data_IF_148013609246
#
_entry.id   IF_148013609246
#
_cell.length_a   1.000
_cell.length_b   1.000
_cell.length_c   1.000
_cell.angle_alpha   90.00
_cell.angle_beta   90.00
_cell.angle_gamma   90.00
#
_symmetry.space_group_name_H-M   'P 1'
#
loop_
_entity.id
_entity.type
_entity.pdbx_description
1 polymer ?
#
# COMPACT_ATOMS: atom_id res chain seq x y z
N UNK A 1 83.43 -65.79 13.46
CA UNK A 1 82.75 -66.89 14.20
C UNK A 1 81.73 -66.12 14.40
N UNK A 2 79.92 -66.67 14.41
CA UNK A 2 79.20 -66.15 14.80
C UNK A 2 78.69 -64.98 14.09
N UNK A 3 77.42 -65.52 13.07
CA UNK A 3 76.34 -65.01 12.61
C UNK A 3 75.13 -64.07 13.41
N UNK A 4 74.22 -63.46 12.64
CA UNK A 4 73.37 -63.21 12.55
C UNK A 4 72.74 -61.51 11.81
N UNK A 5 71.66 -61.59 10.89
CA UNK A 5 70.62 -62.32 10.71
C UNK A 5 69.49 -61.34 10.05
N UNK A 6 69.15 -61.43 8.90
CA UNK A 6 68.48 -60.51 7.96
C UNK A 6 66.98 -59.56 8.88
N UNK A 7 66.86 -58.38 7.93
CA UNK A 7 65.44 -58.78 7.14
C UNK A 7 65.40 -56.97 7.31
N UNK A 8 64.79 -57.07 5.74
CA UNK A 8 64.58 -55.99 5.12
C UNK A 8 63.33 -56.00 5.15
N UNK A 9 62.54 -54.67 5.63
CA UNK A 9 61.22 -54.12 5.66
C UNK A 9 61.44 -52.99 4.67
N UNK A 10 60.11 -53.18 4.15
CA UNK A 10 59.63 -52.30 3.31
C UNK A 10 58.72 -51.38 3.67
N UNK A 11 59.02 -50.05 3.69
CA UNK A 11 58.30 -49.15 4.32
C UNK A 11 57.25 -48.13 3.29
N UNK A 12 55.89 -48.52 3.07
CA UNK A 12 54.69 -47.68 2.39
C UNK A 12 54.43 -46.40 2.70
N UNK A 13 55.01 -45.47 1.91
CA UNK A 13 54.59 -43.96 2.47
C UNK A 13 53.46 -44.08 1.77
N UNK A 14 52.63 -43.74 3.11
CA UNK A 14 51.29 -43.30 2.73
C UNK A 14 51.23 -41.96 2.54
N UNK A 15 50.81 -41.10 1.55
CA UNK A 15 50.82 -39.99 1.59
C UNK A 15 49.33 -38.92 1.79
N UNK A 16 49.45 -38.76 3.37
CA UNK A 16 48.35 -38.14 3.86
C UNK A 16 48.46 -36.49 3.12
N UNK A 17 47.45 -36.47 2.58
CA UNK A 17 46.82 -34.86 1.78
C UNK A 17 45.84 -34.15 2.81
N UNK A 18 46.31 -33.15 3.63
CA UNK A 18 45.55 -32.55 4.47
C UNK A 18 44.91 -31.21 4.01
N UNK A 19 43.99 -31.29 3.70
CA UNK A 19 42.96 -30.25 3.58
C UNK A 19 42.89 -29.62 4.18
N UNK A 20 43.81 -28.38 4.36
CA UNK A 20 42.86 -27.40 5.13
C UNK A 20 42.13 -25.94 4.77
N UNK A 21 41.09 -27.34 5.16
CA UNK A 21 39.53 -26.34 5.75
C UNK A 21 39.50 -25.09 6.85
N UNK A 22 40.07 -24.12 6.06
CA UNK A 22 40.16 -22.54 6.84
C UNK A 22 38.75 -22.48 6.99
N UNK A 23 38.40 -22.54 8.13
CA UNK A 23 37.77 -22.50 9.21
C UNK A 23 37.58 -20.93 9.78
N UNK A 24 37.51 -19.74 9.28
CA UNK A 24 37.47 -18.49 9.63
C UNK A 24 35.86 -18.24 10.84
N UNK A 25 36.05 -18.84 11.55
CA UNK A 25 35.64 -18.51 12.84
C UNK A 25 35.35 -16.73 13.14
N UNK A 26 33.94 -16.52 12.85
CA UNK A 26 34.35 -15.16 12.97
C UNK A 26 34.13 -14.90 14.57
N UNK A 27 34.91 -14.23 15.13
CA UNK A 27 35.21 -14.11 16.47
C UNK A 27 34.18 -12.89 16.91
N UNK A 28 32.28 -13.33 16.85
CA UNK A 28 32.11 -12.33 17.59
C UNK A 28 32.30 -11.85 18.41
N UNK A 29 32.72 -10.67 18.90
CA UNK A 29 32.80 -9.92 19.96
C UNK A 29 31.85 -9.97 21.04
N UNK A 30 31.33 -10.09 21.45
CA UNK A 30 30.05 -9.91 22.37
C UNK A 30 30.02 -8.46 22.79
N UNK A 31 31.05 -7.20 22.88
CA UNK A 31 30.94 -6.26 23.21
C UNK A 31 31.16 -5.08 22.57
N UNK A 32 31.09 -5.27 20.72
CA UNK A 32 31.39 -4.53 20.08
C UNK A 32 29.48 -4.49 19.93
N UNK A 33 29.23 -3.04 20.34
CA UNK A 33 27.66 -2.54 20.00
C UNK A 33 27.58 -2.77 18.62
N UNK A 34 26.29 -2.94 18.10
CA UNK A 34 26.13 -2.68 17.00
C UNK A 34 26.28 -1.50 16.19
N UNK A 35 26.82 -1.46 15.10
CA UNK A 35 26.84 0.27 14.54
C UNK A 35 25.42 1.10 14.71
N UNK A 36 25.36 1.52 15.30
CA UNK A 36 24.20 3.20 15.24
C UNK A 36 23.61 3.47 14.32
N UNK A 37 22.69 2.78 13.87
CA UNK A 37 22.25 4.07 12.64
C UNK A 37 22.51 5.18 12.89
N UNK A 38 23.41 5.90 11.69
CA UNK A 38 22.82 7.63 11.71
C UNK A 38 21.29 7.86 11.18
N UNK A 39 21.51 9.19 12.09
CA UNK A 39 20.10 9.54 11.76
C UNK A 39 20.10 9.46 10.50
N UNK A 40 18.65 9.45 9.67
CA UNK A 40 18.42 9.85 8.91
C UNK A 40 18.94 11.71 8.22
N UNK A 41 19.82 11.57 7.30
CA UNK A 41 19.99 13.04 6.59
C UNK A 41 19.04 14.44 6.66
N UNK A 42 17.89 13.90 6.06
CA UNK A 42 16.55 14.62 5.45
C UNK A 42 15.76 14.65 6.44
N UNK A 43 15.14 15.62 7.07
CA UNK A 43 14.36 15.61 8.32
C UNK A 43 14.58 14.90 9.64
N UNK A 44 15.98 14.84 10.04
CA UNK A 44 16.08 14.05 11.34
C UNK A 44 15.01 13.92 12.63
N UNK A 45 14.12 15.26 12.60
CA UNK A 45 12.95 15.16 13.63
C UNK A 45 11.84 14.30 13.45
N UNK A 46 11.61 13.78 12.02
CA UNK A 46 10.52 12.88 11.71
C UNK A 46 10.52 11.43 12.48
N UNK A 47 9.56 11.23 13.06
CA UNK A 47 8.99 9.98 13.35
C UNK A 47 8.99 9.30 12.37
N UNK A 48 9.39 7.92 12.24
CA UNK A 48 8.86 6.44 11.61
C UNK A 48 8.25 6.46 11.20
N UNK A 49 6.94 6.88 11.81
CA UNK A 49 5.35 7.29 11.63
C UNK A 49 5.12 7.93 9.97
N UNK A 50 5.87 9.16 10.77
CA UNK A 50 5.73 10.29 9.54
C UNK A 50 6.96 9.88 8.58
N UNK A 51 7.74 9.57 8.40
CA UNK A 51 8.54 8.90 7.20
C UNK A 51 7.46 8.23 6.35
N UNK A 52 6.89 7.28 7.02
CA UNK A 52 5.81 6.11 6.04
C UNK A 52 4.69 6.82 5.75
N UNK A 53 4.14 8.35 6.13
CA UNK A 53 2.87 8.52 5.91
C UNK A 53 3.38 9.76 4.54
N UNK A 54 4.82 9.96 4.84
CA UNK A 54 5.03 11.17 3.67
C UNK A 54 5.53 10.07 2.16
N UNK A 55 6.10 9.07 2.39
CA UNK A 55 6.19 7.96 1.29
C UNK A 55 4.83 7.16 0.82
N UNK A 56 3.98 7.23 1.34
CA UNK A 56 2.49 6.97 0.51
C UNK A 56 2.30 8.40 0.10
N UNK A 57 2.00 9.23 1.07
CA UNK A 57 1.17 10.19 -0.19
C UNK A 57 2.24 10.39 -1.20
N UNK A 58 3.68 10.19 -1.62
CA UNK A 58 4.30 10.77 -2.41
C UNK A 58 4.15 8.84 -3.52
N UNK A 59 3.79 8.53 -3.28
CA UNK A 59 3.28 7.38 -4.14
C UNK A 59 1.91 7.69 -4.83
N UNK A 60 0.78 8.06 -3.86
CA UNK A 60 -0.33 8.68 -4.24
C UNK A 60 -0.06 9.90 -5.14
N UNK A 61 1.06 10.71 -4.93
CA UNK A 61 1.21 12.09 -6.07
C UNK A 61 1.63 11.31 -7.12
N UNK A 62 2.44 10.38 -7.87
CA UNK A 62 2.57 9.55 -8.62
C UNK A 62 1.89 8.39 -9.43
N UNK A 63 0.68 7.93 -8.55
CA UNK A 63 -0.25 6.49 -8.93
C UNK A 63 -1.06 7.59 -9.68
N UNK A 64 -2.07 6.74 -10.34
CA UNK A 64 -3.45 7.20 -11.51
C UNK A 64 -4.01 7.61 -10.15
N UNK A 65 -5.16 8.79 -10.18
CA UNK A 65 -5.81 9.16 -8.88
C UNK A 65 -7.17 8.44 -9.09
N UNK A 66 -6.89 7.29 -7.43
CA UNK A 66 -8.33 6.38 -7.45
C UNK A 66 -8.42 6.77 -6.25
N UNK A 67 -9.11 7.86 -5.84
CA UNK A 67 -9.52 8.11 -4.64
C UNK A 67 -10.17 7.20 -3.65
N UNK A 68 -10.93 6.36 -3.79
CA UNK A 68 -11.45 4.91 -3.12
C UNK A 68 -10.45 4.24 -2.94
N UNK A 69 -9.55 4.20 -3.55
CA UNK A 69 -8.50 2.91 -3.31
C UNK A 69 -7.03 3.48 -2.74
N UNK A 70 -6.98 5.01 -2.96
CA UNK A 70 -6.01 5.90 -2.20
C UNK A 70 -6.50 5.98 -0.75
N UNK A 71 -7.61 6.37 -0.49
CA UNK A 71 -8.12 6.76 1.19
C UNK A 71 -7.70 5.16 1.32
N UNK A 72 -8.56 3.80 1.16
CA UNK A 72 -7.71 2.47 1.66
C UNK A 72 -6.73 2.01 1.59
N UNK A 73 -5.70 2.78 1.38
CA UNK A 73 -4.26 2.44 1.47
C UNK A 73 -3.66 3.42 2.43
N UNK A 74 -4.31 4.83 2.49
CA UNK A 74 -3.78 5.75 3.67
C UNK A 74 -4.55 4.85 5.23
N UNK A 75 -5.81 4.45 5.26
CA UNK A 75 -6.06 3.71 6.07
C UNK A 75 -5.50 2.56 6.66
N UNK A 76 -5.25 1.56 5.81
CA UNK A 76 -4.26 0.45 6.10
C UNK A 76 -3.38 0.57 6.38
N UNK A 77 -2.39 1.54 6.05
CA UNK A 77 -1.42 1.89 6.43
C UNK A 77 -1.05 2.40 7.75
N UNK A 78 -2.04 3.31 8.13
CA UNK A 78 -2.14 4.15 9.66
C UNK A 78 -2.86 2.66 10.79
N UNK A 79 -3.62 1.82 9.96
CA UNK A 79 -3.79 1.03 10.94
C UNK A 79 -2.29 -0.33 11.43
N UNK A 80 -1.85 -0.60 10.27
CA UNK A 80 -0.48 -1.38 10.39
C UNK A 80 0.25 -0.93 11.72
N UNK A 81 0.43 0.95 11.45
CA UNK A 81 1.46 1.30 12.25
C UNK A 81 1.03 1.66 13.76
N UNK A 82 -0.55 1.59 13.71
CA UNK A 82 -1.04 0.87 15.06
C UNK A 82 -0.89 0.20 15.61
N UNK A 83 -1.33 -1.08 15.32
CA UNK A 83 -0.99 -2.80 15.49
C UNK A 83 0.38 -3.05 16.22
N UNK A 84 1.84 -2.42 15.39
CA UNK A 84 3.28 -2.42 15.57
C UNK A 84 3.27 -1.86 16.57
N UNK A 85 2.42 -0.39 16.83
CA UNK A 85 2.68 0.41 17.95
C UNK A 85 1.57 -0.30 19.44
N UNK A 86 0.72 -0.96 19.43
CA UNK A 86 -0.34 -1.40 20.30
C UNK A 86 0.72 -2.70 21.00
N UNK A 87 1.41 -3.78 19.83
CA UNK A 87 1.76 -4.93 20.19
C UNK A 87 2.72 -4.46 21.59
N UNK A 88 3.22 -3.38 21.42
CA UNK A 88 4.74 -3.13 22.39
C UNK A 88 3.64 -2.04 23.57
N UNK A 89 2.86 -2.00 23.40
CA UNK A 89 1.67 -1.46 24.86
C UNK A 89 1.15 -2.65 25.51
N UNK A 90 0.83 -2.26 26.60
CA UNK A 90 0.49 -2.84 27.55
C UNK A 90 -1.00 -3.16 27.58
N UNK A 91 -1.81 -1.83 27.09
CA UNK A 91 -3.60 -1.89 27.65
C UNK A 91 -4.15 -1.49 26.14
N UNK A 92 -3.11 -0.84 24.69
CA UNK A 92 -4.17 -0.72 23.87
C UNK A 92 -3.86 -2.04 23.00
N UNK A 93 -5.47 -1.70 22.21
CA UNK A 93 -5.72 -3.25 21.33
C UNK A 93 -4.81 -2.73 20.34
N UNK A 94 -4.52 -3.54 18.74
CA UNK A 94 -4.55 -3.12 17.36
C UNK A 94 -5.84 -3.90 17.11
N UNK A 95 -6.03 -3.20 15.93
CA UNK A 95 -7.19 -3.24 15.35
C UNK A 95 -6.84 -4.27 14.17
N UNK A 96 -6.59 -5.03 13.58
CA UNK A 96 -6.19 -6.56 12.78
C UNK A 96 -5.18 -7.30 13.37
N UNK A 97 -4.37 -6.59 14.11
CA UNK A 97 -3.64 -7.88 15.26
C UNK A 97 -3.05 -7.25 16.21
N UNK A 98 -3.86 -8.12 17.43
CA UNK A 98 -3.75 -8.24 18.48
C UNK A 98 -2.79 -8.88 19.54
N UNK A 99 -2.14 -9.56 18.99
CA UNK A 99 -1.04 -10.07 19.74
C UNK A 99 -0.27 -9.52 20.58
N UNK A 100 0.73 -9.40 21.58
CA UNK A 100 1.53 -8.54 22.56
C UNK A 100 2.79 -8.87 22.65
N UNK A 101 3.72 -8.39 23.01
CA UNK A 101 5.62 -8.27 22.89
C UNK A 101 5.95 -7.58 23.74
N UNK A 102 7.06 -7.92 24.44
CA UNK A 102 7.92 -6.65 25.31
C UNK A 102 9.55 -7.29 24.19
N UNK A 103 10.21 -5.52 24.82
CA UNK A 103 11.11 -5.70 24.25
C UNK A 103 12.39 -4.63 25.34
N UNK A 104 14.06 -5.03 25.26
CA UNK A 104 14.51 -3.95 26.05
C UNK A 104 14.03 -2.40 25.61
N UNK A 105 14.18 -2.08 24.45
CA UNK A 105 13.81 -0.74 23.97
C UNK A 105 12.41 -0.93 22.72
N UNK A 106 11.55 -0.56 23.41
CA UNK A 106 10.44 -0.34 23.55
C UNK A 106 9.87 0.34 21.86
N UNK A 107 10.78 1.62 22.15
CA UNK A 107 10.81 2.81 20.90
C UNK A 107 11.63 2.06 19.90
N UNK A 108 12.91 1.44 19.73
CA UNK A 108 13.52 0.56 18.61
C UNK A 108 12.50 -0.39 18.12
N UNK A 109 11.71 -1.37 18.90
CA UNK A 109 11.07 -2.34 18.52
C UNK A 109 9.68 -1.63 18.07
N UNK A 110 9.02 -0.33 18.67
CA UNK A 110 8.25 -0.05 17.80
C UNK A 110 8.62 0.07 16.26
N UNK A 111 9.67 1.33 16.05
CA UNK A 111 10.20 2.03 14.92
C UNK A 111 10.68 1.10 14.12
N UNK A 112 11.06 -0.38 14.31
CA UNK A 112 11.53 -1.69 13.47
C UNK A 112 10.06 -2.30 13.26
N UNK A 113 9.39 -2.49 13.88
CA UNK A 113 7.89 -3.44 13.62
C UNK A 113 7.13 -2.28 12.68
N UNK A 114 6.83 -1.07 12.92
CA UNK A 114 6.03 -0.18 11.98
C UNK A 114 6.78 -0.61 10.42
N UNK A 115 8.35 -0.14 10.55
CA UNK A 115 8.83 -0.18 9.18
C UNK A 115 8.94 -1.11 8.35
N UNK A 116 8.55 -2.48 9.01
CA UNK A 116 8.61 -3.54 8.33
C UNK A 116 7.21 -3.98 8.11
N UNK A 117 6.21 -3.42 9.17
CA UNK A 117 4.82 -3.66 8.56
C UNK A 117 4.10 -2.73 7.56
N UNK A 118 4.92 -1.16 7.46
CA UNK A 118 4.67 -0.38 6.23
C UNK A 118 4.81 -0.83 5.10
N UNK A 119 6.09 -0.95 4.96
CA UNK A 119 6.89 -1.41 3.70
C UNK A 119 6.72 -2.56 2.82
N UNK A 120 6.11 -3.54 3.71
CA UNK A 120 5.64 -4.74 3.11
C UNK A 120 4.00 -4.71 2.89
N UNK A 121 3.19 -3.80 3.56
CA UNK A 121 1.86 -2.80 3.11
C UNK A 121 1.69 -2.35 1.63
N UNK A 122 2.73 -1.10 1.87
CA UNK A 122 2.75 -0.39 0.73
C UNK A 122 3.49 -0.90 -0.46
N UNK A 123 4.60 -1.96 -0.14
CA UNK A 123 4.58 -2.48 -1.84
C UNK A 123 3.96 -3.39 -2.75
N UNK A 124 2.92 -4.07 -1.72
CA UNK A 124 2.36 -4.83 -1.95
C UNK A 124 1.05 -4.02 -2.88
N UNK A 125 0.66 -3.08 -2.50
CA UNK A 125 -0.73 -2.14 -3.08
C UNK A 125 0.15 -1.38 -4.20
N UNK A 126 1.01 -1.25 -4.39
CA UNK A 126 1.93 -0.20 -5.36
C UNK A 126 2.70 -0.59 -6.13
N UNK A 127 3.22 -2.07 -6.45
CA UNK A 127 3.94 -2.78 -7.14
C UNK A 127 3.38 -2.99 -9.13
N UNK A 128 1.94 -2.35 -8.63
CA UNK A 128 1.36 -2.17 -10.35
C UNK A 128 0.48 -1.16 -10.89
N UNK A 129 1.01 -0.42 -9.22
CA UNK A 129 0.96 1.06 -9.45
C UNK A 129 1.52 2.09 -11.18
N UNK A 130 1.05 3.05 -11.59
CA UNK A 130 1.12 4.10 -12.66
C UNK A 130 2.50 4.71 -11.44
N UNK A 131 3.90 4.63 -11.80
CA UNK A 131 4.78 4.87 -11.30
C UNK A 131 5.35 4.28 -9.76
N UNK A 132 4.94 2.57 -10.07
CA UNK A 132 5.18 1.66 -8.62
C UNK A 132 6.92 1.31 -8.47
N UNK A 133 7.35 1.77 -9.44
CA UNK A 133 8.56 1.63 -9.61
C UNK A 133 9.40 2.17 -8.87
N UNK A 134 9.43 3.81 -8.58
CA UNK A 134 10.10 4.57 -7.91
C UNK A 134 9.29 5.04 -6.74
N UNK A 135 7.97 4.16 -6.81
CA UNK A 135 7.40 4.50 -4.94
C UNK A 135 8.20 2.85 -4.27
N UNK A 136 8.72 2.15 -4.91
CA UNK A 136 9.34 1.21 -4.36
C UNK A 136 10.92 1.38 -4.34
N UNK A 137 11.63 2.19 -4.87
CA UNK A 137 12.32 2.17 -4.64
C UNK A 137 12.75 3.24 -3.19
N UNK A 138 11.67 4.33 -3.60
CA UNK A 138 11.58 5.51 -2.24
C UNK A 138 11.15 4.45 -0.70
N UNK A 139 10.36 3.35 -0.99
CA UNK A 139 10.09 2.79 -0.18
C UNK A 139 11.74 1.74 0.21
N UNK A 140 12.39 1.09 -0.49
CA UNK A 140 13.71 0.92 -0.06
C UNK A 140 14.36 2.02 0.87
N UNK A 141 14.36 2.98 -0.14
CA UNK A 141 15.36 3.72 1.00
C UNK A 141 15.40 4.52 2.09
N UNK A 142 13.79 4.60 2.44
CA UNK A 142 13.30 4.51 3.69
C UNK A 142 13.97 3.01 4.57
N UNK A 143 13.62 2.34 4.26
CA UNK A 143 13.99 0.76 4.87
C UNK A 143 15.76 0.95 5.35
N UNK A 144 16.82 1.50 4.06
CA UNK A 144 17.99 1.72 4.35
C UNK A 144 18.39 2.91 5.08
N UNK A 145 17.58 3.88 4.93
CA UNK A 145 18.43 5.01 6.43
C UNK A 145 17.69 4.75 7.21
N UNK A 146 16.77 3.60 7.75
CA UNK A 146 16.70 3.41 8.82
C UNK A 146 17.82 1.70 9.43
N UNK A 147 18.32 1.36 8.78
CA UNK A 147 19.44 0.34 8.15
C UNK A 147 18.34 -0.60 8.33
N UNK A 148 17.12 -0.83 8.19
CA UNK A 148 16.40 -2.23 7.89
C UNK A 148 16.69 -2.95 6.60
N UNK A 149 17.10 -4.10 6.73
CA UNK A 149 17.26 -4.95 5.64
C UNK A 149 15.92 -5.09 4.70
N UNK A 150 15.44 -5.34 3.78
CA UNK A 150 14.47 -5.69 2.79
C UNK A 150 14.47 -7.43 2.83
N UNK A 151 15.65 -8.08 2.86
CA UNK A 151 15.39 -9.45 3.07
C UNK A 151 14.61 -10.29 3.87
N UNK A 152 14.54 -9.65 5.07
CA UNK A 152 13.75 -9.87 6.53
C UNK A 152 12.93 -10.12 6.48
N UNK A 153 11.83 -11.18 6.01
CA UNK A 153 10.80 -11.82 5.34
C UNK A 153 10.11 -12.83 6.58
N UNK A 154 10.55 -12.92 7.34
CA UNK A 154 10.34 -14.17 8.10
C UNK A 154 9.31 -13.70 8.99
N UNK A 155 8.00 -14.18 9.45
CA UNK A 155 6.89 -14.16 10.31
C UNK A 155 6.94 -15.26 11.71
N UNK A 156 7.83 -15.39 11.95
CA UNK A 156 8.72 -16.77 13.01
C UNK A 156 8.83 -16.52 13.92
N UNK A 157 8.90 -16.12 15.31
CA UNK A 157 9.53 -16.12 16.40
C UNK A 157 8.98 -14.12 17.07
N UNK A 158 9.74 -13.60 17.71
CA UNK A 158 9.03 -12.50 18.49
C UNK A 158 10.33 -11.30 17.90
N UNK A 159 10.77 -11.39 17.23
CA UNK A 159 11.87 -10.53 16.66
C UNK A 159 10.70 -8.68 16.03
N UNK A 160 11.02 -7.94 16.52
CA UNK A 160 10.36 -6.62 15.44
C UNK A 160 10.11 -6.80 14.08
N UNK A 161 11.05 -7.22 13.08
CA UNK A 161 11.19 -7.73 11.62
C UNK A 161 9.83 -8.30 11.75
N UNK A 162 9.98 -9.67 12.43
CA UNK A 162 9.01 -10.92 12.15
C UNK A 162 7.62 -10.74 12.62
N UNK A 163 7.75 -9.58 13.92
CA UNK A 163 6.06 -9.01 14.19
C UNK A 163 5.48 -8.26 13.05
N UNK A 164 6.69 -7.23 12.39
CA UNK A 164 5.97 -6.40 11.58
C UNK A 164 5.43 -7.12 10.17
N UNK A 165 6.16 -7.84 10.05
CA UNK A 165 6.01 -8.81 8.75
C UNK A 165 4.22 -9.52 8.88
N UNK A 166 4.39 -10.09 10.09
CA UNK A 166 2.64 -10.29 10.89
C UNK A 166 1.80 -9.80 10.21
N UNK A 167 1.79 -8.18 11.30
CA UNK A 167 1.12 -7.53 10.92
C UNK A 167 0.68 -7.29 9.94
N UNK A 168 1.47 -7.23 8.60
CA UNK A 168 1.19 -6.48 7.50
C UNK A 168 0.56 -7.88 6.49
N UNK A 169 0.72 -8.65 6.84
CA UNK A 169 0.50 -10.47 6.25
C UNK A 169 -1.29 -10.12 6.71
N UNK A 170 -1.39 -9.49 7.75
CA UNK A 170 -2.65 -9.97 8.67
C UNK A 170 -3.79 -8.46 8.09
N UNK A 171 -2.98 -7.21 8.16
CA UNK A 171 -4.02 -6.14 7.14
C UNK A 171 -3.87 -6.75 5.09
N UNK A 172 -2.96 -7.22 4.43
CA UNK A 172 -2.89 -7.72 2.96
C UNK A 172 -4.43 -8.47 3.06
N UNK A 173 -4.28 -9.63 4.06
CA UNK A 173 -5.56 -10.63 4.11
C UNK A 173 -7.18 -10.04 3.98
N UNK A 174 -6.97 -9.25 5.27
CA UNK A 174 -8.26 -8.76 5.39
C UNK A 174 -8.39 -7.63 4.12
N UNK A 175 -7.48 -7.21 2.93
CA UNK A 175 -8.23 -6.24 2.60
C UNK A 175 -8.35 -7.28 1.34
N UNK A 176 -8.32 -8.72 1.10
CA UNK A 176 -8.41 -9.53 -0.31
C UNK A 176 -10.15 -9.86 -0.01
N UNK A 177 -10.10 -9.52 1.05
CA UNK A 177 -11.97 -10.48 1.47
C UNK A 177 -13.43 -8.56 2.10
N UNK A 178 -12.35 -7.82 1.88
CA UNK A 178 -13.15 -6.76 2.06
C UNK A 178 -14.26 -6.03 1.36
N UNK A 179 -14.65 -6.87 -0.02
CA UNK A 179 -14.98 -6.64 -1.07
C UNK A 179 -14.76 -5.36 -2.00
N UNK A 180 -13.64 -4.86 -2.33
CA UNK A 180 -13.11 -3.76 -2.74
C UNK A 180 -12.39 -4.67 -4.11
N UNK A 181 -12.39 -5.80 -4.08
CA UNK A 181 -12.26 -6.89 -5.42
C UNK A 181 -11.04 -6.35 -6.12
N UNK A 182 -9.87 -6.09 -4.99
CA UNK A 182 -8.43 -5.90 -5.34
C UNK A 182 -7.62 -6.92 -6.06
N UNK A 183 -7.95 -7.68 -6.26
CA UNK A 183 -7.38 -9.03 -6.95
C UNK A 183 -7.59 -8.77 -8.66
N UNK A 184 -8.57 -8.22 -8.95
CA UNK A 184 -9.29 -8.05 -10.24
C UNK A 184 -9.49 -6.70 -10.29
N UNK A 185 -8.20 -5.95 -9.86
CA UNK A 185 -7.84 -4.39 -10.03
C UNK A 185 -9.01 -3.76 -9.63
N UNK A 186 -9.66 -3.77 -8.37
CA UNK A 186 -10.81 -2.89 -8.03
C UNK A 186 -11.87 -2.80 -9.84
N UNK A 187 -12.20 -3.59 -10.26
CA UNK A 187 -13.02 -3.52 -11.50
C UNK A 187 -14.53 -3.68 -10.91
N UNK A 188 -15.68 -2.93 -11.64
CA UNK A 188 -17.40 -3.76 -11.47
C UNK A 188 -17.52 -4.08 -12.37
N UNK A 189 -17.53 -5.41 -13.25
CA UNK A 189 -18.12 -6.08 -14.49
C UNK A 189 -19.51 -5.57 -14.66
N UNK A 190 -20.10 -5.39 -13.46
CA UNK A 190 -21.60 -5.92 -13.32
C UNK A 190 -21.83 -4.03 -13.84
N UNK A 191 -21.39 -3.10 -14.19
CA UNK A 191 -20.98 -1.87 -13.76
C UNK A 191 -21.54 -1.61 -15.37
N UNK A 192 -22.21 -0.72 -16.10
CA UNK A 192 -22.10 -0.44 -17.45
C UNK A 192 -23.02 1.02 -17.67
N UNK A 193 -22.56 2.14 -17.94
CA UNK A 193 -23.30 3.23 -18.07
C UNK A 193 -24.69 2.81 -18.66
N UNK A 194 -25.93 3.40 -18.64
CA UNK A 194 -26.87 3.58 -19.28
C UNK A 194 -26.58 4.40 -20.73
N UNK A 195 -26.18 5.76 -20.66
CA UNK A 195 -25.85 6.29 -21.84
C UNK A 195 -24.20 6.32 -22.63
N UNK A 196 -24.54 5.91 -24.02
CA UNK A 196 -23.42 6.28 -24.76
C UNK A 196 -22.35 7.93 -24.47
N UNK A 197 -20.78 7.10 -24.51
CA UNK A 197 -20.28 8.40 -24.33
C UNK A 197 -20.70 9.93 -25.19
N UNK A 198 -20.71 10.36 -24.12
CA UNK A 198 -20.39 12.09 -25.20
C UNK A 198 -19.27 12.56 -25.54
N UNK A 199 -18.78 12.41 -27.09
CA UNK A 199 -17.88 13.02 -27.64
C UNK A 199 -17.65 14.45 -27.48
N UNK A 200 -16.76 15.08 -27.20
CA UNK A 200 -16.72 16.42 -26.37
C UNK A 200 -16.42 17.09 -27.29
N UNK A 201 -15.84 16.54 -28.39
CA UNK A 201 -15.23 17.66 -29.80
C UNK A 201 -16.21 17.53 -30.74
N UNK A 202 -17.75 17.18 -30.46
CA UNK A 202 -18.79 17.73 -30.90
C UNK A 202 -19.93 18.38 -30.35
N UNK A 203 -20.35 19.03 -31.52
CA UNK A 203 -21.54 20.14 -30.82
C UNK A 203 -22.86 18.78 -30.12
N UNK A 204 -23.83 18.43 -29.25
CA UNK A 204 -24.51 18.14 -29.20
C UNK A 204 -24.21 16.31 -29.03
N UNK A 205 -25.65 15.94 -28.10
CA UNK A 205 -25.77 14.29 -28.08
C UNK A 205 -27.07 13.71 -27.92
N UNK A 206 -27.35 12.86 -28.67
CA UNK A 206 -28.54 12.08 -27.45
C UNK A 206 -28.33 11.34 -26.64
N UNK A 207 -28.76 11.81 -25.29
CA UNK A 207 -28.90 10.79 -24.37
C UNK A 207 -30.29 9.45 -24.54
N UNK A 208 -29.47 8.35 -23.99
CA UNK A 208 -30.63 7.23 -23.92
C UNK A 208 -31.58 7.78 -22.39
N UNK A 209 -30.83 8.09 -21.51
CA UNK A 209 -31.66 8.53 -20.27
C UNK A 209 -30.37 10.24 -19.77
N UNK A 210 -31.20 10.90 -19.62
CA UNK A 210 -31.13 12.36 -19.09
C UNK A 210 -30.73 12.57 -17.25
N UNK A 211 -31.23 11.08 -16.48
CA UNK A 211 -31.48 11.24 -15.33
C UNK A 211 -30.08 10.04 -14.90
N UNK A 212 -29.72 9.72 -15.79
CA UNK A 212 -27.86 8.96 -15.50
C UNK A 212 -26.74 9.50 -16.22
N UNK A 213 -25.57 8.97 -15.36
CA UNK A 213 -24.41 9.96 -15.43
C UNK A 213 -24.39 9.12 -17.61
N UNK A 214 -23.42 10.50 -17.83
CA UNK A 214 -22.80 10.30 -19.21
C UNK A 214 -21.27 10.14 -19.35
N UNK A 215 -20.79 9.17 -20.10
CA UNK A 215 -19.12 9.35 -19.64
C UNK A 215 -18.63 10.28 -20.83
N UNK A 216 -18.09 10.85 -20.46
CA UNK A 216 -17.26 11.81 -21.57
C UNK A 216 -16.02 11.27 -22.40
N UNK A 217 -15.86 11.41 -23.75
CA UNK A 217 -14.85 11.31 -24.27
C UNK A 217 -14.35 12.26 -24.90
N UNK A 218 -13.02 12.57 -24.39
CA UNK A 218 -11.79 13.73 -24.29
C UNK A 218 -11.02 13.05 -25.71
N UNK A 219 -10.39 13.94 -26.83
CA UNK A 219 -9.65 13.91 -27.51
C UNK A 219 -8.01 13.41 -26.87
N UNK A 220 -8.44 14.55 -25.80
CA UNK A 220 -6.84 13.97 -25.19
C UNK A 220 -7.55 13.75 -23.35
N UNK A 221 -7.29 13.00 -22.75
CA UNK A 221 -7.63 13.04 -21.27
C UNK A 221 -6.10 12.80 -20.38
N UNK A 222 -5.97 13.47 -19.52
CA UNK A 222 -4.98 14.48 -18.60
C UNK A 222 -5.92 13.91 -17.26
N UNK A 223 -4.84 12.78 -16.03
CA UNK A 223 -5.43 12.72 -15.06
C UNK A 223 -5.09 14.40 -14.16
N UNK A 224 -5.88 14.08 -12.89
CA UNK A 224 -5.94 15.01 -11.74
C UNK A 224 -4.28 15.57 -11.33
N UNK A 225 -3.18 14.48 -11.59
CA UNK A 225 -1.48 14.23 -11.51
C UNK A 225 -0.77 14.60 -12.63
N UNK A 226 -1.41 15.15 -13.80
CA UNK A 226 -0.85 15.38 -15.21
C UNK A 226 -0.40 13.78 -15.93
N UNK A 227 -1.08 13.01 -15.84
CA UNK A 227 -0.81 11.59 -16.45
C UNK A 227 -1.74 11.42 -17.74
N UNK A 228 -0.92 11.35 -18.97
CA UNK A 228 -2.15 11.06 -19.80
C UNK A 228 -2.59 9.82 -19.92
N UNK A 229 -3.71 9.90 -20.16
CA UNK A 229 -4.84 8.63 -19.87
C UNK A 229 -4.63 7.55 -21.52
N UNK A 230 -5.16 6.91 -21.66
CA UNK A 230 -4.59 6.54 -22.84
C UNK A 230 -6.40 5.79 -24.11
N UNK A 231 -6.73 6.22 -22.70
CA UNK A 231 -8.37 5.93 -23.21
C UNK A 231 -9.27 6.89 -22.97
N UNK A 232 -9.86 7.62 -23.88
CA UNK A 232 -10.41 9.50 -24.02
C UNK A 232 -11.69 9.09 -23.43
N UNK A 233 -12.54 7.81 -22.81
CA UNK A 233 -13.61 7.57 -22.80
C UNK A 233 -13.31 7.64 -20.81
N UNK A 234 -14.24 8.18 -20.09
CA UNK A 234 -14.32 8.02 -18.78
C UNK A 234 -14.81 7.04 -18.17
N UNK A 235 -14.74 6.40 -17.11
CA UNK A 235 -14.96 5.33 -16.59
C UNK A 235 -15.92 5.31 -15.30
N UNK A 236 -16.39 4.88 -14.72
CA UNK A 236 -17.01 4.86 -13.64
C UNK A 236 -16.41 4.79 -12.67
N UNK A 237 -15.03 5.11 -11.38
CA UNK A 237 -14.44 4.67 -10.49
C UNK A 237 -15.35 4.57 -9.32
N UNK A 238 -15.39 3.22 -8.83
CA UNK A 238 -15.57 2.32 -7.75
C UNK A 238 -17.30 2.18 -7.56
N UNK A 239 -18.00 2.09 -8.55
CA UNK A 239 -19.54 1.60 -8.87
C UNK A 239 -19.89 1.44 -7.75
N UNK A 240 -19.30 0.17 -6.94
CA UNK A 240 -20.00 -0.90 -5.70
C UNK A 240 -19.28 -0.29 -5.03
N UNK A 241 -18.78 0.60 -4.37
CA UNK A 241 -17.56 0.89 -3.69
C UNK A 241 -18.28 0.65 -2.21
N UNK A 242 -19.61 1.35 -1.93
CA UNK A 242 -20.01 1.12 -1.00
C UNK A 242 -20.76 0.18 -0.16
N UNK A 243 -20.27 -1.05 -1.01
CA UNK A 243 -20.21 -1.98 -0.10
C UNK A 243 -18.60 -2.99 0.28
N UNK A 244 -17.96 -2.07 0.07
CA UNK A 244 -16.67 -2.27 0.69
C UNK A 244 -16.72 -2.13 1.97
N UNK A 245 -16.29 -3.45 2.72
CA UNK A 245 -15.92 -3.19 4.42
C UNK A 245 -15.45 -1.56 5.03
N UNK A 246 -16.53 -1.07 5.82
CA UNK A 246 -16.04 0.06 6.35
C UNK A 246 -14.95 -0.21 7.58
N UNK A 247 -14.28 1.01 7.83
CA UNK A 247 -13.47 1.03 8.83
C UNK A 247 -14.03 1.43 9.61
N UNK A 248 -15.16 2.41 10.04
CA UNK A 248 -15.70 3.47 11.23
C UNK A 248 -17.25 3.29 10.98
N UNK A 249 -17.84 3.71 9.74
CA UNK A 249 -19.55 3.14 9.42
C UNK A 249 -19.91 1.73 9.57
N UNK A 250 -20.91 2.09 9.82
CA UNK A 250 -21.90 0.64 9.92
C UNK A 250 -21.96 0.29 8.66
N UNK A 251 -22.35 -1.07 8.49
CA UNK A 251 -22.26 -1.93 7.56
C UNK A 251 -23.21 -1.25 6.15
N UNK A 252 -22.62 -1.50 4.86
CA UNK A 252 -23.66 -1.34 4.19
C UNK A 252 -24.78 -1.78 4.17
N UNK A 253 -26.08 -0.86 4.16
CA UNK A 253 -27.37 -1.16 3.76
C UNK A 253 -27.73 -2.17 2.68
N UNK A 254 -28.85 -2.93 2.19
CA UNK A 254 -29.05 -3.21 1.41
C UNK A 254 -29.03 -2.37 -0.20
N UNK A 255 -29.08 -1.08 -0.24
CA UNK A 255 -28.18 -0.28 -1.07
C UNK A 255 -27.16 -0.03 -1.84
N UNK A 256 -26.28 -0.57 -0.62
CA UNK A 256 -24.70 -0.52 -0.65
C UNK A 256 -24.16 1.05 -0.46
N UNK A 257 -25.03 1.15 0.55
CA UNK A 257 -24.02 2.47 0.86
C UNK A 257 -24.92 2.52 2.84
N UNK A 258 -23.76 2.76 3.77
CA UNK A 258 -23.94 2.99 4.71
C UNK A 258 -24.87 4.45 5.23
N UNK A 259 -24.44 5.36 4.43
CA UNK A 259 -25.69 6.55 4.62
C UNK A 259 -25.94 7.04 3.49
N UNK A 260 -27.83 7.04 3.16
CA UNK A 260 -28.24 7.31 2.08
C UNK A 260 -28.88 8.82 1.91
N UNK A 261 -28.20 9.72 1.40
CA UNK A 261 -29.17 11.18 1.39
C UNK A 261 -30.33 10.89 0.92
N UNK A 262 -31.17 10.04 0.02
CA UNK A 262 -32.21 9.92 -0.89
C UNK A 262 -31.47 9.96 -2.65
N UNK A 263 -32.60 9.62 -3.07
CA UNK A 263 -32.24 10.26 -4.45
C UNK A 263 -31.80 11.35 -4.92
N UNK A 264 -31.16 12.09 -6.03
CA UNK A 264 -31.16 13.69 -6.55
C UNK A 264 -32.28 13.64 -6.73
N UNK A 265 -32.36 15.16 -7.35
CA UNK A 265 -33.45 16.01 -8.60
C UNK A 265 -33.38 14.99 -9.82
N UNK A 266 -34.98 14.97 -10.41
CA UNK A 266 -34.55 14.15 -11.57
C UNK A 266 -35.78 15.54 -13.01
N UNK A 267 -34.87 15.43 -14.32
CA UNK A 267 -35.77 16.01 -15.23
C UNK A 267 -36.72 14.89 -15.51
N UNK A 268 -37.80 16.14 -15.87
CA UNK A 268 -39.01 15.36 -15.81
C UNK A 268 -39.81 14.86 -14.61
N UNK A 269 -39.55 14.69 -13.47
CA UNK A 269 -39.90 14.19 -12.46
C UNK A 269 -41.18 15.53 -11.70
N UNK A 270 -42.19 15.66 -11.79
CA UNK A 270 -43.40 16.42 -11.06
C UNK A 270 -42.80 17.01 -10.37
N UNK A 271 -42.39 16.51 -9.08
CA UNK A 271 -41.88 17.13 -7.75
C UNK A 271 -40.57 17.67 -8.00
N UNK A 272 -39.77 16.75 -8.82
CA UNK A 272 -38.05 17.49 -8.59
C UNK A 272 -37.59 18.55 -9.77
N UNK A 273 -38.37 17.75 -11.07
CA UNK A 273 -37.85 19.04 -12.48
C UNK A 273 -37.55 20.15 -12.41
N UNK A 274 -38.08 21.15 -11.50
CA UNK A 274 -37.89 22.38 -11.30
C UNK A 274 -36.71 22.83 -10.21
N UNK A 275 -36.76 22.28 -9.35
CA UNK A 275 -35.63 22.05 -8.80
C UNK A 275 -34.27 21.55 -9.61
N UNK A 276 -34.20 20.48 -10.33
CA UNK A 276 -33.01 20.34 -10.83
C UNK A 276 -33.30 21.40 -12.31
N UNK A 277 -33.76 21.85 -13.28
CA UNK A 277 -33.55 22.81 -13.53
C UNK A 277 -33.06 24.16 -13.30
N UNK A 278 -33.27 24.67 -11.99
CA UNK A 278 -33.26 25.37 -11.24
C UNK A 278 -31.18 25.24 -10.88
N UNK A 279 -30.92 24.16 -10.51
CA UNK A 279 -29.75 23.83 -10.14
C UNK A 279 -29.15 24.13 -11.41
N UNK A 280 -29.19 23.66 -12.70
CA UNK A 280 -28.67 23.13 -13.77
C UNK A 280 -28.57 24.71 -14.50
N UNK A 281 -29.17 26.05 -13.84
CA UNK A 281 -29.12 27.38 -14.15
C UNK A 281 -28.08 27.81 -13.32
N UNK A 282 -27.97 27.52 -12.28
CA UNK A 282 -27.30 27.95 -10.95
C UNK A 282 -25.97 27.53 -11.70
N UNK A 283 -25.24 26.53 -11.90
CA UNK A 283 -24.13 26.13 -12.62
C UNK A 283 -23.68 27.13 -14.30
N UNK A 284 -24.32 27.26 -14.96
CA UNK A 284 -24.92 28.23 -15.73
C UNK A 284 -23.93 29.71 -15.75
N UNK A 285 -24.44 30.17 -14.79
CA UNK A 285 -24.38 31.38 -13.73
C UNK A 285 -23.34 31.27 -13.40
N UNK A 286 -22.52 30.45 -12.64
CA UNK A 286 -21.39 30.42 -11.72
C UNK A 286 -20.60 30.18 -12.86
N UNK A 287 -20.80 29.34 -13.84
CA UNK A 287 -19.31 29.16 -14.77
C UNK A 287 -19.47 30.88 -15.54
N UNK A 288 -20.57 31.70 -15.71
CA UNK A 288 -20.14 32.57 -16.51
C UNK A 288 -19.35 33.62 -15.77
N UNK A 289 -19.08 33.69 -14.41
CA UNK A 289 -18.42 34.45 -13.40
C UNK A 289 -16.82 34.23 -13.20
N UNK A 290 -16.64 32.88 -13.80
CA UNK A 290 -15.11 32.38 -13.24
C UNK A 290 -14.37 33.40 -14.22
N UNK A 291 -13.37 34.04 -13.63
CA UNK A 291 -12.34 34.70 -14.29
C UNK A 291 -10.91 34.56 -13.73
N UNK A 292 -9.99 34.41 -14.44
CA UNK A 292 -8.69 33.81 -14.01
C UNK A 292 -7.74 34.44 -13.48
N UNK A 293 -8.38 35.40 -12.29
CA UNK A 293 -7.90 35.72 -11.29
C UNK A 293 -7.51 34.67 -9.96
#
# INVERSE_FOLDING_TARGET
>A
MRSRGFRIAATAVAIVAIVGVGSFAAIARPWEARPTCPPPADNPEWSVARRWNEALLDAIRRALPNPPVHARNLFYLSAAMWDAWATYDPTADGYFFTEKSTAASREAARNETISYAAYRVLSARFIKAVGGSDSLSEFADVMDSLCYPLDMTTTEGNSPAAIGNRIARTVLEAGLVDGSNETAGYTDPKYAPVNPPLVVDQSGTTMTDPNRWQPLQLVRMISQNGIPVTNGVQEAIGPYWGRVASFALPDAGPDGVPIDPGPPPRLGDPATDAALKEQVVEVIRDSSRLDPA
#
